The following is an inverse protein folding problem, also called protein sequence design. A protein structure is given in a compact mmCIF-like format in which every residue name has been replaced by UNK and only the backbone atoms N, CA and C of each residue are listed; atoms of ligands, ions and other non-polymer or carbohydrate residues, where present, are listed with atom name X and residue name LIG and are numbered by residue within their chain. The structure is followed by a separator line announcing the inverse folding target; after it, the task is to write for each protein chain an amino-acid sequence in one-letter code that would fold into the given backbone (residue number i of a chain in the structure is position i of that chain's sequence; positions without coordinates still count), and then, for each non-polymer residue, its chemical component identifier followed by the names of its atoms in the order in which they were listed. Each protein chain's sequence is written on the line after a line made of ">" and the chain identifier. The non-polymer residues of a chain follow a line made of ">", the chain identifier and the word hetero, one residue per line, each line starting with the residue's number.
data_IF_052591483864
#
_entry.id   IF_052591483864
#
_cell.length_a   1.000
_cell.length_b   1.000
_cell.length_c   1.000
_cell.angle_alpha   90.00
_cell.angle_beta   90.00
_cell.angle_gamma   90.00
#
_symmetry.space_group_name_H-M   'P 1'
#
loop_
_entity.id
_entity.type
_entity.pdbx_description
1 polymer ?
#
# COMPACT_ATOMS: atom_id res chain seq x y z
N UNK A 1 61.69 -33.56 -48.90
CA UNK A 1 61.44 -32.89 -48.18
C UNK A 1 60.01 -32.97 -48.12
N UNK A 2 59.06 -32.94 -47.52
CA UNK A 2 57.82 -32.78 -47.89
C UNK A 2 57.42 -32.29 -46.31
N UNK A 3 56.48 -31.29 -46.31
CA UNK A 3 55.86 -30.37 -45.64
C UNK A 3 54.74 -31.38 -45.13
N UNK A 4 54.05 -31.70 -43.96
CA UNK A 4 52.87 -32.15 -43.49
C UNK A 4 51.28 -30.46 -43.68
N UNK A 5 50.62 -30.94 -44.61
CA UNK A 5 49.08 -30.07 -44.39
C UNK A 5 48.26 -30.40 -43.12
N UNK A 6 48.59 -28.97 -42.48
CA UNK A 6 47.88 -29.33 -41.28
C UNK A 6 45.98 -28.59 -41.44
N UNK A 7 45.33 -29.45 -41.05
CA UNK A 7 43.79 -29.87 -41.35
C UNK A 7 43.16 -29.08 -40.20
N UNK A 8 42.79 -27.65 -39.97
CA UNK A 8 41.93 -27.04 -39.12
C UNK A 8 40.62 -27.67 -39.35
N UNK A 9 40.02 -27.87 -38.44
CA UNK A 9 38.88 -27.93 -37.59
C UNK A 9 38.33 -26.76 -37.25
N UNK A 10 37.41 -26.44 -37.75
CA UNK A 10 36.52 -25.15 -37.48
C UNK A 10 35.18 -26.02 -37.09
N UNK A 11 35.34 -25.67 -35.84
CA UNK A 11 34.20 -25.71 -34.76
C UNK A 11 33.13 -24.66 -35.15
N UNK A 12 32.22 -24.52 -35.47
CA UNK A 12 30.87 -23.82 -35.89
C UNK A 12 30.20 -24.43 -34.16
N UNK A 13 30.38 -23.04 -33.38
CA UNK A 13 29.52 -22.99 -32.33
C UNK A 13 28.32 -22.15 -32.60
N UNK A 14 27.22 -23.07 -32.63
CA UNK A 14 25.78 -22.65 -32.78
C UNK A 14 25.18 -22.19 -31.41
N UNK A 15 25.61 -20.73 -31.25
CA UNK A 15 25.20 -20.36 -29.30
C UNK A 15 23.33 -20.65 -30.17
N UNK A 16 22.66 -21.16 -29.61
CA UNK A 16 21.36 -21.07 -29.24
C UNK A 16 21.37 -19.96 -28.41
N UNK A 17 21.14 -19.07 -28.94
CA UNK A 17 20.73 -17.52 -28.11
C UNK A 17 19.14 -17.67 -26.90
N UNK A 18 19.23 -17.94 -25.81
CA UNK A 18 18.06 -18.09 -25.16
C UNK A 18 18.23 -16.74 -25.09
N UNK A 19 17.20 -15.90 -26.11
CA UNK A 19 16.88 -14.22 -25.88
C UNK A 19 16.36 -14.24 -24.23
N UNK A 20 16.89 -13.99 -23.60
CA UNK A 20 16.06 -13.22 -22.47
C UNK A 20 15.23 -12.09 -23.21
N UNK A 21 13.90 -12.17 -23.31
CA UNK A 21 13.05 -11.07 -23.78
C UNK A 21 13.28 -9.91 -22.75
N UNK A 22 13.52 -9.15 -23.09
CA UNK A 22 13.40 -8.12 -22.03
C UNK A 22 11.76 -7.98 -21.75
N UNK A 23 11.09 -7.63 -20.78
CA UNK A 23 9.93 -7.93 -20.25
C UNK A 23 9.28 -6.07 -20.85
N UNK A 24 8.69 -6.79 -21.92
CA UNK A 24 8.06 -5.07 -22.67
C UNK A 24 7.44 -4.17 -21.53
N UNK A 25 7.57 -3.09 -21.26
CA UNK A 25 7.61 -2.37 -20.01
C UNK A 25 5.88 -1.95 -20.35
N UNK A 26 5.51 -3.17 -20.70
CA UNK A 26 3.68 -2.60 -20.61
C UNK A 26 3.06 -3.28 -19.73
N UNK A 27 2.26 -2.39 -19.21
CA UNK A 27 1.51 -2.10 -17.45
C UNK A 27 0.59 -3.50 -18.11
N UNK A 28 0.49 -4.60 -16.95
CA UNK A 28 -0.76 -5.44 -16.99
C UNK A 28 -2.26 -5.00 -17.42
N UNK A 29 -3.30 -5.64 -18.54
CA UNK A 29 -4.14 -4.83 -19.13
C UNK A 29 -4.85 -4.53 -18.09
N UNK A 30 -5.07 -4.66 -17.10
CA UNK A 30 -6.10 -4.03 -15.83
C UNK A 30 -5.27 -2.90 -15.04
N UNK A 31 -4.51 -2.24 -15.34
CA UNK A 31 -3.55 -1.35 -14.70
C UNK A 31 -3.35 -0.16 -15.68
N UNK A 32 -3.83 0.63 -15.37
CA UNK A 32 -3.51 1.88 -16.07
C UNK A 32 -3.03 2.98 -14.91
N UNK A 33 -1.89 3.83 -16.13
CA UNK A 33 -1.14 4.87 -15.62
C UNK A 33 -2.51 6.44 -15.70
N UNK A 34 -2.71 6.65 -14.70
CA UNK A 34 -4.34 7.92 -14.86
C UNK A 34 -3.50 9.27 -14.71
N UNK A 35 -2.53 9.39 -14.26
CA UNK A 35 -1.68 10.63 -13.86
C UNK A 35 0.01 10.80 -13.19
N UNK A 36 -0.21 11.83 -13.05
CA UNK A 36 0.99 12.23 -12.09
C UNK A 36 0.93 13.47 -10.61
N UNK A 37 1.47 12.85 -9.52
CA UNK A 37 1.41 13.65 -8.70
C UNK A 37 2.31 14.90 -8.85
N UNK A 38 1.36 16.39 -9.11
CA UNK A 38 2.12 17.37 -9.54
C UNK A 38 2.52 18.09 -8.19
N UNK A 39 1.83 18.08 -6.96
CA UNK A 39 2.60 19.31 -6.26
C UNK A 39 4.08 19.19 -5.94
N UNK A 40 5.49 20.04 -5.48
CA UNK A 40 6.40 19.87 -6.10
C UNK A 40 7.07 19.23 -4.81
N UNK A 41 6.23 19.27 -3.53
CA UNK A 41 6.41 19.41 -2.11
C UNK A 41 6.34 18.01 -2.16
N UNK A 42 5.39 17.03 -2.79
CA UNK A 42 4.92 15.72 -2.93
C UNK A 42 6.61 15.12 -3.42
N UNK A 43 6.96 14.42 -2.66
CA UNK A 43 8.26 13.86 -3.26
C UNK A 43 8.10 12.57 -3.27
N UNK A 44 7.54 11.92 -2.44
CA UNK A 44 8.03 10.02 -1.47
C UNK A 44 6.27 10.30 -0.82
N UNK A 45 5.12 9.99 -2.01
CA UNK A 45 4.04 9.92 -1.45
C UNK A 45 3.62 8.23 -0.94
N UNK A 46 3.56 8.24 0.44
CA UNK A 46 3.34 7.11 1.20
C UNK A 46 1.92 6.58 1.46
N UNK A 47 0.66 7.14 1.22
CA UNK A 47 -0.31 6.81 1.66
C UNK A 47 -1.46 7.66 0.74
N UNK A 48 -2.61 7.02 0.77
CA UNK A 48 -3.55 7.74 -0.17
C UNK A 48 -4.97 7.18 0.72
N UNK A 49 -6.12 8.51 0.38
CA UNK A 49 -7.24 8.06 1.04
C UNK A 49 -8.34 8.92 0.21
N UNK A 50 -9.86 8.81 -0.16
CA UNK A 50 -10.70 9.56 -0.70
C UNK A 50 -10.84 10.32 0.42
N UNK A 51 -11.35 11.66 0.09
CA UNK A 51 -11.63 12.98 0.53
C UNK A 51 -13.09 12.76 0.86
N UNK A 52 -13.62 12.91 2.06
CA UNK A 52 -15.11 12.57 2.27
C UNK A 52 -15.45 13.99 1.74
N UNK A 53 -15.71 14.85 1.70
CA UNK A 53 -16.31 15.91 1.31
C UNK A 53 -16.56 16.37 -0.36
N UNK A 54 -15.57 15.71 -1.07
CA UNK A 54 -15.53 16.05 -2.17
C UNK A 54 -14.64 14.47 -2.82
N UNK A 55 -15.12 13.88 -3.81
CA UNK A 55 -15.02 12.50 -4.07
C UNK A 55 -13.92 12.36 -5.10
N UNK A 56 -14.01 13.65 -5.89
CA UNK A 56 -12.60 13.39 -6.75
C UNK A 56 -11.67 13.89 -6.29
N UNK A 57 -11.47 14.38 -5.10
CA UNK A 57 -10.03 14.42 -4.15
C UNK A 57 -9.88 13.58 -3.18
N UNK A 58 -8.67 13.71 -3.36
CA UNK A 58 -7.80 12.44 -2.12
C UNK A 58 -6.63 13.06 -1.17
N UNK A 59 -6.67 12.45 -0.10
CA UNK A 59 -5.42 12.75 0.69
C UNK A 59 -4.47 12.11 0.62
N UNK A 60 -2.98 12.76 0.65
CA UNK A 60 -1.97 11.98 0.80
C UNK A 60 -0.84 12.81 1.09
N UNK A 61 0.25 12.30 1.84
CA UNK A 61 1.61 12.69 2.40
C UNK A 61 2.86 12.13 2.04
N UNK A 62 3.47 12.86 2.30
CA UNK A 62 5.37 12.15 2.09
C UNK A 62 5.88 11.57 3.18
N UNK A 63 6.16 10.30 2.92
CA UNK A 63 7.53 9.50 4.26
C UNK A 63 7.76 10.21 5.02
N UNK A 64 8.14 9.51 5.95
CA UNK A 64 9.10 10.59 7.23
C UNK A 64 8.73 11.30 8.49
N UNK A 65 9.87 12.55 8.44
CA UNK A 65 9.29 12.87 9.29
C UNK A 65 8.32 14.50 8.48
N UNK A 66 7.70 14.42 7.65
CA UNK A 66 6.85 15.68 7.06
C UNK A 66 5.54 15.83 8.12
N UNK A 67 4.95 16.90 7.50
CA UNK A 67 3.99 17.00 8.52
C UNK A 67 2.77 17.67 7.37
N UNK A 68 2.98 17.78 6.08
CA UNK A 68 2.25 18.59 5.50
C UNK A 68 1.38 17.04 4.26
N UNK A 69 -0.08 17.59 4.67
CA UNK A 69 -1.01 16.77 3.63
C UNK A 69 -1.44 17.53 2.57
N UNK A 70 -1.23 16.67 1.55
CA UNK A 70 -1.53 17.38 0.30
C UNK A 70 -2.93 16.97 -0.02
N UNK A 71 -3.79 17.79 -0.69
CA UNK A 71 -5.26 17.13 -1.58
C UNK A 71 -4.88 17.58 -3.00
N UNK A 72 -5.15 15.95 -3.57
CA UNK A 72 -5.15 15.95 -4.81
C UNK A 72 -5.96 15.84 -5.75
N UNK A 73 -6.42 16.00 -6.66
CA UNK A 73 -7.39 15.47 -7.74
C UNK A 73 -6.70 13.61 -7.97
N UNK A 74 -7.84 12.62 -9.18
CA UNK A 74 -7.52 11.33 -8.99
C UNK A 74 -6.31 11.52 -10.03
N UNK A 75 -6.08 12.68 -10.75
CA UNK A 75 -4.88 12.43 -11.62
C UNK A 75 -3.58 13.35 -11.07
N UNK A 76 -3.49 13.69 -9.94
CA UNK A 76 -2.41 14.15 -8.88
C UNK A 76 -2.48 15.44 -9.28
N UNK A 77 -3.15 16.36 -10.04
CA UNK A 77 -3.07 18.02 -10.21
C UNK A 77 -3.37 18.23 -8.37
N UNK A 78 -2.61 19.29 -7.49
CA UNK A 78 -2.86 19.64 -7.10
C UNK A 78 -4.48 20.38 -6.54
N UNK A 79 -4.61 20.20 -5.41
CA UNK A 79 -5.76 20.66 -4.91
C UNK A 79 -6.08 22.41 -3.90
N UNK A 80 -5.27 21.59 -2.85
CA UNK A 80 -4.64 21.93 -1.34
C UNK A 80 -3.70 21.34 -0.88
N UNK A 81 -3.81 21.92 0.54
CA UNK A 81 -2.86 21.69 1.59
C UNK A 81 -2.50 21.83 2.71
N UNK A 82 -2.86 21.16 3.64
CA UNK A 82 -2.32 21.09 4.98
C UNK A 82 -1.52 20.94 6.05
N UNK A 83 -1.25 21.51 7.15
CA UNK A 83 0.14 21.27 8.25
C UNK A 83 -0.42 20.75 9.26
N UNK A 84 -0.03 19.42 9.68
CA UNK A 84 -0.60 18.53 10.41
C UNK A 84 0.19 19.32 11.85
N UNK A 85 -0.54 19.37 13.07
CA UNK A 85 -0.07 19.60 14.41
C UNK A 85 0.48 18.76 15.35
N UNK A 86 1.39 17.78 14.65
CA UNK A 86 1.94 16.88 14.98
C UNK A 86 3.39 16.65 14.80
N UNK A 87 4.51 16.07 15.77
CA UNK A 87 5.90 15.65 15.03
C UNK A 87 5.82 14.15 14.84
N UNK A 88 6.20 13.70 13.88
CA UNK A 88 6.53 12.42 13.13
C UNK A 88 8.02 12.41 13.36
N UNK A 89 7.84 10.85 13.60
CA UNK A 89 9.46 10.14 13.51
C UNK A 89 9.32 9.97 12.19
N UNK A 90 8.60 8.78 11.55
CA UNK A 90 7.96 7.65 10.59
C UNK A 90 6.86 7.53 10.17
N UNK A 91 6.28 8.93 9.16
CA UNK A 91 5.10 8.71 8.57
C UNK A 91 4.62 7.93 7.59
N UNK A 92 4.41 6.77 7.25
CA UNK A 92 3.83 5.39 6.78
C UNK A 92 2.76 5.83 6.00
N UNK A 93 1.86 5.67 6.72
CA UNK A 93 0.53 5.44 5.90
C UNK A 93 -0.76 6.38 6.58
N UNK A 94 -1.83 6.58 5.86
CA UNK A 94 -3.31 7.19 6.08
C UNK A 94 -4.07 6.54 6.05
N UNK A 95 -5.27 6.85 7.10
CA UNK A 95 -6.80 5.99 6.82
C UNK A 95 -7.71 6.83 6.99
N UNK A 96 -9.05 6.30 6.80
CA UNK A 96 -10.25 6.82 6.80
C UNK A 96 -11.42 6.31 6.98
N UNK A 97 -11.97 6.88 8.49
CA UNK A 97 -13.37 6.15 9.05
C UNK A 97 -14.50 6.67 7.93
N UNK A 98 -14.02 7.03 6.72
CA UNK A 98 -15.43 7.61 6.20
C UNK A 98 -17.12 8.49 7.11
N UNK A 99 -16.36 9.07 7.92
CA UNK A 99 -16.80 9.37 8.70
C UNK A 99 -16.45 11.21 9.14
N UNK A 100 -14.96 11.48 8.60
CA UNK A 100 -14.89 12.75 8.42
C UNK A 100 -13.31 12.93 9.44
N UNK A 101 -12.54 11.46 9.62
CA UNK A 101 -11.56 11.72 10.67
C UNK A 101 -10.61 10.77 9.73
N UNK A 102 -9.18 11.26 10.08
CA UNK A 102 -8.39 11.20 8.76
C UNK A 102 -7.16 10.55 10.37
N UNK A 103 -6.38 9.06 9.65
CA UNK A 103 -6.07 8.50 11.21
C UNK A 103 -4.40 8.41 10.39
N UNK A 104 -3.42 9.03 10.85
CA UNK A 104 -1.72 9.27 10.17
C UNK A 104 -1.05 8.50 11.12
N UNK A 105 -0.44 7.04 10.46
CA UNK A 105 0.69 6.13 10.76
C UNK A 105 1.66 7.02 10.97
N UNK A 106 2.12 7.33 12.32
CA UNK A 106 3.70 7.01 12.42
C UNK A 106 4.19 5.88 13.03
N UNK A 107 4.44 5.26 12.26
CA UNK A 107 4.67 3.53 12.13
C UNK A 107 6.07 2.95 11.62
N UNK A 108 6.66 4.08 11.03
CA UNK A 108 7.70 2.95 10.30
C UNK A 108 9.05 2.88 11.37
N UNK A 109 9.60 2.06 10.96
CA UNK A 109 10.84 0.97 11.91
C UNK A 109 12.12 0.43 11.20
N UNK A 110 11.79 0.84 10.32
CA UNK A 110 12.91 0.16 9.28
C UNK A 110 14.06 -0.77 10.10
N UNK A 111 14.85 0.13 11.04
CA UNK A 111 15.69 -0.32 12.03
C UNK A 111 15.35 -1.18 12.94
N UNK A 112 13.86 -1.43 13.24
CA UNK A 112 13.38 -2.17 14.74
C UNK A 112 13.81 -1.77 15.84
N UNK A 113 14.14 -0.47 16.11
CA UNK A 113 14.86 0.45 17.24
C UNK A 113 13.81 1.05 17.99
N UNK A 114 12.51 1.56 17.28
CA UNK A 114 11.71 1.67 18.24
C UNK A 114 10.76 1.05 18.73
N UNK A 115 10.26 1.07 20.44
CA UNK A 115 9.88 0.21 20.98
C UNK A 115 7.95 0.35 20.88
N UNK A 116 7.91 1.85 20.44
CA UNK A 116 6.23 2.41 20.54
C UNK A 116 6.49 3.19 19.02
N UNK A 117 5.26 3.21 18.54
CA UNK A 117 4.58 3.68 17.28
C UNK A 117 3.12 4.33 17.62
N UNK A 118 2.61 5.49 16.77
CA UNK A 118 1.82 6.22 16.91
C UNK A 118 1.24 6.11 15.98
N UNK A 119 -0.18 6.40 16.16
CA UNK A 119 -1.43 6.92 15.35
C UNK A 119 -2.19 8.36 16.02
N UNK A 120 -1.90 9.05 14.84
CA UNK A 120 -2.60 10.36 15.19
C UNK A 120 -4.15 10.60 14.61
N UNK A 121 -5.50 11.14 15.55
CA UNK A 121 -6.30 11.34 14.70
C UNK A 121 -6.72 13.00 14.17
N UNK A 122 -7.00 13.17 13.27
CA UNK A 122 -7.40 14.44 12.96
C UNK A 122 -8.91 14.64 12.48
N UNK A 123 -9.51 15.90 12.26
CA UNK A 123 -10.85 16.22 12.08
C UNK A 123 -9.85 16.12 10.11
N UNK A 124 -10.89 15.51 9.18
CA UNK A 124 -10.63 15.77 7.87
C UNK A 124 -10.43 17.22 7.76
N UNK A 125 -9.15 18.33 6.64
CA UNK A 125 -9.24 19.23 7.18
C UNK A 125 -10.34 19.99 5.30
N UNK A 126 -10.76 21.12 5.24
CA UNK A 126 -10.80 21.54 4.00
C UNK A 126 -9.71 21.17 2.57
N UNK A 127 -9.97 20.25 1.68
CA UNK A 127 -8.94 19.97 0.92
C UNK A 127 -9.14 21.42 0.17
N UNK A 128 -9.14 22.45 -0.15
CA UNK A 128 -9.17 23.60 -0.92
C UNK A 128 -8.16 24.81 0.06
N UNK A 129 -7.91 24.22 1.30
CA UNK A 129 -6.95 24.94 2.21
C UNK A 129 -5.59 25.57 1.56
N UNK A 130 -4.76 26.48 2.33
CA UNK A 130 -3.47 26.29 1.81
C UNK A 130 -2.43 26.73 2.36
N UNK A 131 -2.13 25.93 3.51
CA UNK A 131 -1.31 26.05 4.64
C UNK A 131 -1.69 26.00 5.88
N UNK A 132 -3.28 25.75 6.34
CA UNK A 132 -3.81 25.67 6.96
C UNK A 132 -3.55 24.72 8.52
N UNK A 133 -3.01 25.03 9.61
CA UNK A 133 -2.71 24.30 10.68
C UNK A 133 -3.58 23.66 11.09
N UNK A 134 -4.08 21.61 11.15
CA UNK A 134 -4.96 21.19 11.87
C UNK A 134 -4.42 20.68 12.81
N UNK A 135 -5.14 20.47 13.84
CA UNK A 135 -5.16 20.03 15.10
C UNK A 135 -5.72 18.13 15.02
N UNK A 136 -4.40 17.89 16.18
CA UNK A 136 -4.22 16.44 16.24
C UNK A 136 -5.82 16.40 17.39
N UNK A 137 -6.93 15.70 17.13
CA UNK A 137 -7.89 15.12 18.38
C UNK A 137 -7.71 14.45 19.31
N UNK A 138 -6.70 13.00 18.62
CA UNK A 138 -6.49 12.45 19.35
C UNK A 138 -4.55 11.38 19.56
N UNK A 139 -4.24 10.49 19.93
CA UNK A 139 -3.27 10.27 19.49
C UNK A 139 -3.02 8.54 20.45
N UNK A 140 -3.27 7.62 20.00
CA UNK A 140 -2.49 6.52 20.46
C UNK A 140 -0.95 5.89 20.02
N UNK A 141 -0.42 5.66 21.78
CA UNK A 141 0.45 5.10 21.51
C UNK A 141 0.75 3.83 21.73
N UNK A 142 1.59 3.31 20.87
CA UNK A 142 1.25 1.56 20.31
C UNK A 142 2.60 0.84 20.89
N UNK A 143 2.44 -0.29 21.35
CA UNK A 143 3.68 -1.25 21.91
C UNK A 143 3.14 -2.67 20.98
N UNK A 144 4.33 -2.97 20.45
CA UNK A 144 4.26 -4.44 19.80
C UNK A 144 3.85 -5.45 21.03
N UNK A 145 3.66 -6.35 20.51
CA UNK A 145 3.23 -7.87 21.31
C UNK A 145 4.11 -8.51 22.16
N UNK A 146 5.33 -8.78 20.98
CA UNK A 146 7.24 -8.75 21.51
C UNK A 146 8.01 -8.40 20.51
N UNK A 147 8.91 -8.91 19.80
CA UNK A 147 9.58 -7.92 19.23
C UNK A 147 8.97 -6.70 18.12
N UNK A 148 9.74 -5.86 18.46
CA UNK A 148 9.72 -4.42 17.18
C UNK A 148 9.06 -5.05 16.12
N UNK A 149 8.65 -4.63 15.02
CA UNK A 149 8.89 -4.25 13.70
C UNK A 149 8.10 -3.24 12.69
N UNK A 150 9.04 -3.83 11.45
CA UNK A 150 8.55 -2.22 10.82
C UNK A 150 6.97 -2.09 9.88
N UNK A 151 6.27 -1.49 9.91
CA UNK A 151 4.75 -1.81 9.66
C UNK A 151 4.43 0.26 8.73
N UNK A 152 4.01 -0.19 7.94
CA UNK A 152 3.66 0.70 6.25
C UNK A 152 2.48 0.90 5.91
N UNK A 153 1.56 -0.05 6.63
CA UNK A 153 -0.19 -0.12 6.64
C UNK A 153 -1.05 -0.13 7.48
N UNK A 154 -1.68 0.72 7.49
CA UNK A 154 -3.13 1.22 8.18
C UNK A 154 -4.24 1.43 7.34
N UNK A 155 -5.41 0.64 7.86
CA UNK A 155 -6.92 0.79 7.55
C UNK A 155 -7.55 1.25 8.82
N UNK A 156 -8.85 1.72 8.87
CA UNK A 156 -9.81 1.52 10.11
C UNK A 156 -10.75 1.18 9.98
N UNK A 157 -11.58 0.17 10.65
CA UNK A 157 -12.90 -0.57 10.85
C UNK A 157 -13.48 -0.29 11.78
N UNK A 158 -14.82 -0.03 12.44
CA UNK A 158 -15.94 -0.03 13.56
C UNK A 158 -14.59 0.04 14.78
N UNK A 159 -14.19 1.12 15.05
CA UNK A 159 -13.64 1.55 16.49
C UNK A 159 -12.22 0.67 16.55
N UNK A 160 -11.68 0.43 15.77
CA UNK A 160 -10.69 -0.43 15.78
C UNK A 160 -9.62 0.15 14.04
N UNK A 161 -8.62 0.58 14.91
CA UNK A 161 -7.07 0.59 13.99
C UNK A 161 -6.42 -0.95 13.71
N UNK A 162 -5.87 -0.81 12.41
CA UNK A 162 -5.45 -2.26 11.77
C UNK A 162 -4.69 -1.81 11.19
N UNK A 163 -3.27 -2.33 11.56
CA UNK A 163 -2.11 -2.57 10.58
C UNK A 163 -1.25 -3.43 10.46
N UNK A 164 -0.53 -3.47 9.23
CA UNK A 164 -0.13 -4.80 8.40
C UNK A 164 1.50 -4.81 8.75
N UNK A 165 2.28 -5.99 9.32
CA UNK A 165 3.59 -5.64 9.35
C UNK A 165 4.61 -5.77 7.68
N UNK A 166 5.01 -4.61 7.87
CA UNK A 166 6.14 -5.13 6.71
C UNK A 166 7.55 -6.25 6.35
N UNK A 167 7.29 -7.31 5.75
CA UNK A 167 8.47 -8.17 6.16
C UNK A 167 9.22 -8.68 4.82
N UNK A 168 10.54 -9.05 5.05
CA UNK A 168 11.21 -9.61 4.00
C UNK A 168 11.70 -10.98 3.80
N UNK A 169 11.76 -11.55 3.18
CA UNK A 169 12.27 -12.80 3.11
C UNK A 169 11.43 -14.06 3.37
N UNK A 170 10.58 -13.94 3.27
CA UNK A 170 10.10 -15.49 3.07
C UNK A 170 8.71 -15.37 4.13
N UNK A 171 9.14 -14.43 5.31
CA UNK A 171 8.07 -14.13 6.47
C UNK A 171 6.40 -13.54 5.84
N UNK A 172 5.65 -14.52 6.15
CA UNK A 172 4.30 -13.93 6.23
C UNK A 172 4.31 -12.36 6.70
N UNK A 173 3.54 -11.54 6.41
CA UNK A 173 3.12 -10.34 7.13
C UNK A 173 1.96 -10.67 7.91
N UNK A 174 2.31 -9.66 9.40
CA UNK A 174 1.12 -9.70 10.29
C UNK A 174 -0.12 -9.21 10.47
N UNK A 175 -1.06 -9.40 10.24
CA UNK A 175 -2.22 -8.20 10.87
C UNK A 175 -2.53 -7.92 12.24
N UNK A 176 -2.57 -6.69 12.89
CA UNK A 176 -2.90 -6.33 14.18
C UNK A 176 -3.78 -5.31 14.05
N UNK A 177 -3.91 -5.35 15.24
CA UNK A 177 -5.37 -4.57 16.02
C UNK A 177 -5.38 -3.42 17.00
N UNK A 178 -5.78 -2.76 17.25
CA UNK A 178 -5.88 -1.83 18.30
C UNK A 178 -7.08 -1.45 18.31
N UNK A 179 -7.69 -1.00 19.66
CA UNK A 179 -9.28 0.10 19.84
C UNK A 179 -8.91 1.20 19.63
N UNK A 180 -9.53 2.07 18.89
CA UNK A 180 -9.45 3.54 19.33
C UNK A 180 -10.57 3.78 19.86
N UNK A 181 -10.39 3.63 21.36
CA UNK A 181 -10.57 4.16 22.42
C UNK A 181 -9.60 5.11 23.38
N UNK A 182 -9.84 6.04 23.84
CA UNK A 182 -9.07 6.90 24.71
C UNK A 182 -8.31 5.72 25.71
N UNK A 183 -7.37 6.21 25.84
CA UNK A 183 -6.38 5.46 26.36
C UNK A 183 -4.92 6.06 27.03
N UNK A 184 -4.88 6.52 28.49
CA UNK A 184 -3.80 7.15 28.87
C UNK A 184 -2.17 6.48 28.51
N UNK A 185 -2.72 5.16 28.54
CA UNK A 185 -1.91 3.81 28.82
C UNK A 185 -1.25 3.85 27.04
N UNK A 186 -0.18 2.82 27.58
CA UNK A 186 0.40 2.70 24.88
C UNK A 186 -0.43 1.42 25.46
N UNK A 187 -0.87 1.01 24.07
CA UNK A 187 -1.92 -0.25 23.85
C UNK A 187 -1.01 -1.20 23.07
N UNK A 188 -1.08 -2.48 23.69
CA UNK A 188 -0.27 -3.64 22.93
C UNK A 188 -1.10 -3.93 21.68
N UNK A 189 -0.41 -3.86 20.57
CA UNK A 189 -1.42 -4.45 19.42
C UNK A 189 -1.72 -5.92 19.39
N UNK A 190 -2.68 -6.46 19.27
CA UNK A 190 -3.22 -7.23 19.07
C UNK A 190 -3.22 -8.06 17.97
N UNK A 191 -2.71 -9.65 17.60
CA UNK A 191 -2.22 -10.24 16.20
C UNK A 191 -4.10 -10.71 16.20
N UNK A 192 -4.27 -10.30 14.44
CA UNK A 192 -5.62 -10.88 14.60
C UNK A 192 -5.59 -12.06 13.65
N UNK A 193 -4.43 -11.96 12.20
CA UNK A 193 -4.14 -13.05 11.11
C UNK A 193 -2.73 -12.59 10.95
N UNK A 194 -2.09 -14.13 10.37
CA UNK A 194 -0.96 -14.10 9.50
C UNK A 194 -1.61 -14.53 8.10
N UNK A 195 -1.21 -12.96 7.44
CA UNK A 195 -1.44 -13.19 6.17
C UNK A 195 -0.42 -13.98 5.03
N UNK A 196 -0.92 -14.61 3.62
CA UNK A 196 -0.40 -15.17 3.21
C UNK A 196 0.05 -14.14 1.91
N UNK A 197 0.87 -13.10 2.34
CA UNK A 197 1.80 -12.10 1.75
C UNK A 197 3.19 -12.17 1.79
N UNK A 198 3.77 -12.90 1.31
CA UNK A 198 5.38 -13.16 1.39
C UNK A 198 6.07 -11.55 0.37
N UNK A 199 5.41 -10.75 -0.25
CA UNK A 199 6.67 -9.43 -0.37
C UNK A 199 6.08 -8.22 0.75
N UNK A 200 7.30 -7.23 1.16
CA UNK A 200 7.15 -6.35 1.64
C UNK A 200 5.15 -5.48 1.48
N UNK A 201 4.68 -5.38 2.21
CA UNK A 201 3.53 -4.31 2.59
C UNK A 201 3.82 -3.27 2.63
N UNK A 202 3.13 -2.02 1.66
CA UNK A 202 3.66 -0.86 1.74
C UNK A 202 2.50 0.09 2.11
N UNK A 203 1.10 -0.47 1.48
CA UNK A 203 -0.20 0.40 2.02
C UNK A 203 -1.09 -0.88 1.91
N UNK A 204 -2.30 -0.16 2.45
CA UNK A 204 -3.51 -1.36 2.60
C UNK A 204 -4.76 -0.15 2.68
N UNK A 205 -5.98 -0.36 2.51
CA UNK A 205 -7.51 0.08 2.92
C UNK A 205 -8.53 -1.31 2.47
N UNK A 206 -9.00 -0.44 3.73
CA UNK A 206 -10.45 -1.47 3.53
C UNK A 206 -11.60 -0.95 2.72
N UNK A 207 -12.61 -1.68 2.24
CA UNK A 207 -13.73 -1.07 1.34
C UNK A 207 -15.05 -0.50 2.16
N UNK A 208 -15.47 0.64 1.60
CA UNK A 208 -16.20 1.09 2.64
C UNK A 208 -17.64 0.28 3.10
N UNK A 209 -17.47 -0.93 2.76
CA UNK A 209 -18.94 -1.99 3.01
C UNK A 209 -17.99 -3.06 3.96
N UNK A 210 -16.82 -2.65 4.11
CA UNK A 210 -15.85 -3.74 4.81
C UNK A 210 -16.12 -4.96 4.78
N UNK A 211 -16.34 -5.45 3.43
CA UNK A 211 -16.35 -6.38 2.78
C UNK A 211 -14.71 -6.85 2.03
N UNK A 212 -13.72 -6.14 1.53
CA UNK A 212 -12.64 -6.29 0.86
C UNK A 212 -11.20 -5.55 1.63
N UNK A 213 -10.07 -6.23 1.82
CA UNK A 213 -9.36 -5.58 1.95
C UNK A 213 -8.14 -5.61 0.73
N UNK A 214 -7.78 -4.34 1.01
CA UNK A 214 -6.88 -4.29 -0.41
C UNK A 214 -5.46 -3.80 0.19
N UNK A 215 -3.97 -4.55 -0.74
CA UNK A 215 -2.70 -3.92 -0.05
C UNK A 215 -2.15 -4.27 -1.32
N UNK A 216 -1.12 -3.09 -1.25
CA UNK A 216 -0.38 -2.75 -2.19
C UNK A 216 1.42 -3.89 -1.38
N UNK A 217 2.63 -3.57 -2.13
CA UNK A 217 3.65 -4.15 -1.92
C UNK A 217 4.70 -4.49 -3.33
N UNK A 218 5.83 -4.73 -3.27
CA UNK A 218 6.80 -4.91 -4.37
C UNK A 218 6.45 -5.53 -5.21
N UNK A 219 5.53 -6.86 -4.99
CA UNK A 219 5.51 -7.94 -5.87
C UNK A 219 3.10 -7.53 -7.07
N UNK A 220 3.44 -6.25 -6.35
CA UNK A 220 1.86 -5.26 -7.07
C UNK A 220 0.90 -5.18 -5.83
N UNK A 221 -0.30 -4.94 -6.93
CA UNK A 221 -1.93 -4.87 -5.74
C UNK A 221 -2.61 -6.43 -5.49
N UNK A 222 -2.85 -6.43 -4.41
CA UNK A 222 -4.04 -7.85 -3.91
C UNK A 222 -5.26 -7.11 -3.29
N UNK A 223 -6.11 -7.79 -3.23
CA UNK A 223 -7.55 -8.08 -2.29
C UNK A 223 -7.55 -9.18 -1.63
N UNK A 224 -7.97 -9.36 -0.50
CA UNK A 224 -8.58 -10.14 -0.28
C UNK A 224 -10.02 -9.86 0.14
N UNK A 225 -11.20 -10.79 -0.44
CA UNK A 225 -12.72 -10.68 0.06
C UNK A 225 -12.67 -11.17 1.65
N UNK A 226 -13.27 -10.66 2.28
CA UNK A 226 -14.03 -11.22 3.46
C UNK A 226 -15.35 -12.31 3.97
N UNK A 227 -15.18 -12.95 4.57
CA UNK A 227 -16.51 -14.00 4.43
C UNK A 227 -17.32 -12.97 5.27
N UNK A 228 -17.72 -12.19 5.68
CA UNK A 228 -18.23 -11.49 6.10
C UNK A 228 -17.48 -9.74 6.56
N UNK A 229 -18.36 -8.43 6.85
CA UNK A 229 -18.00 -7.35 6.91
C UNK A 229 -16.93 -7.67 8.59
N UNK A 230 -15.88 -7.23 8.12
CA UNK A 230 -14.80 -6.74 9.42
C UNK A 230 -14.53 -8.66 9.80
N UNK A 231 -14.49 -9.33 8.88
CA UNK A 231 -14.00 -11.04 9.34
C UNK A 231 -12.43 -11.17 9.07
N UNK A 232 -11.78 -10.11 9.74
CA UNK A 232 -10.30 -10.22 9.90
C UNK A 232 -9.68 -11.57 9.71
N UNK A 233 -10.60 -12.88 10.96
CA UNK A 233 -9.20 -13.42 11.43
C UNK A 233 -9.70 -15.11 10.32
N UNK A 234 -10.80 -14.85 9.10
CA UNK A 234 -11.13 -15.55 7.99
C UNK A 234 -9.41 -15.21 6.89
N UNK A 235 -8.77 -14.21 7.10
CA UNK A 235 -7.59 -13.61 6.12
C UNK A 235 -6.40 -14.67 6.61
N UNK A 236 -6.38 -15.37 7.80
CA UNK A 236 -5.22 -16.42 7.66
C UNK A 236 -5.02 -17.67 6.91
N UNK A 237 -6.41 -17.87 6.11
CA UNK A 237 -7.04 -19.50 5.47
C UNK A 237 -7.10 -18.38 4.32
N UNK A 238 -7.65 -17.59 3.63
CA UNK A 238 -7.00 -17.02 2.49
C UNK A 238 -6.20 -16.33 1.90
N UNK A 239 -6.12 -16.53 0.26
CA UNK A 239 -5.41 -16.38 -0.43
C UNK A 239 -5.41 -14.73 -0.82
N UNK A 240 -5.12 -13.64 -1.25
CA UNK A 240 -5.31 -12.55 -2.11
C UNK A 240 -5.67 -12.89 -3.29
N UNK A 241 -6.73 -12.35 -4.08
CA UNK A 241 -6.79 -12.41 -5.73
C UNK A 241 -5.39 -11.06 -5.90
N UNK A 242 -4.44 -11.51 -6.77
CA UNK A 242 -3.14 -10.55 -7.00
C UNK A 242 -3.34 -9.98 -8.44
N UNK A 243 -2.87 -8.97 -8.39
CA UNK A 243 -2.59 -8.49 -9.67
C UNK A 243 -0.97 -7.96 -9.46
N UNK A 244 -0.31 -9.08 -10.54
CA UNK A 244 1.36 -8.70 -10.34
C UNK A 244 1.71 -7.62 -11.00
N UNK A 245 2.44 -6.75 -10.50
CA UNK A 245 2.81 -5.70 -10.79
C UNK A 245 4.13 -5.27 -10.08
N UNK A 246 5.33 -5.37 -10.41
CA UNK A 246 6.52 -5.10 -10.03
C UNK A 246 7.17 -3.88 -10.44
N UNK A 247 6.62 -2.85 -9.77
CA UNK A 247 6.81 -1.30 -9.33
C UNK A 247 7.92 -1.02 -8.17
N UNK A 248 9.06 -0.50 -8.02
CA UNK A 248 9.66 -0.55 -6.62
C UNK A 248 9.08 0.03 -5.48
N UNK A 249 8.72 1.08 -6.32
CA UNK A 249 7.97 2.39 -5.55
C UNK A 249 6.69 2.29 -5.44
N UNK A 250 5.92 1.16 -5.48
CA UNK A 250 4.14 1.17 -4.90
C UNK A 250 4.55 1.14 -3.43
N UNK A 251 3.70 2.45 -3.22
CA UNK A 251 3.65 2.86 -1.57
C UNK A 251 2.36 2.73 -1.08
N UNK A 252 1.18 3.25 -1.56
CA UNK A 252 0.19 3.30 -1.31
C UNK A 252 -1.35 2.87 -2.13
N UNK A 253 -2.59 2.62 -1.85
CA UNK A 253 -3.55 2.20 -2.21
C UNK A 253 -4.94 2.58 -1.91
N UNK A 254 -6.25 3.14 -2.22
CA UNK A 254 -7.58 3.22 -2.05
C UNK A 254 -8.01 2.66 -2.27
N UNK A 255 -9.55 2.02 -2.13
CA UNK A 255 -10.55 1.84 -3.21
C UNK A 255 -11.18 3.03 -3.96
N UNK A 256 -11.64 2.93 -4.68
CA UNK A 256 -12.29 3.42 -5.65
C UNK A 256 -13.48 2.93 -6.28
N UNK A 257 -15.03 3.61 -6.82
CA UNK A 257 -15.68 3.19 -7.62
C UNK A 257 -15.14 1.67 -8.65
N UNK A 258 -14.40 2.20 -9.50
CA UNK A 258 -13.74 1.25 -10.57
C UNK A 258 -12.51 0.66 -10.31
N UNK A 259 -12.37 0.27 -8.52
CA UNK A 259 -11.45 -0.96 -8.31
C UNK A 259 -9.83 -0.14 -7.42
N UNK A 260 -9.06 0.40 -7.89
CA UNK A 260 -8.09 0.55 -6.34
C UNK A 260 -7.14 1.66 -7.26
N UNK A 261 -6.92 2.95 -6.48
CA UNK A 261 -6.48 3.74 -7.18
C UNK A 261 -4.82 3.27 -6.11
N UNK A 262 -4.08 3.62 -6.78
CA UNK A 262 -2.52 3.09 -6.20
C UNK A 262 -1.95 4.46 -6.53
N UNK A 263 -0.49 5.06 -5.97
CA UNK A 263 0.43 5.89 -6.15
C UNK A 263 1.25 5.08 -5.47
N UNK A 264 3.01 5.59 -6.29
CA UNK A 264 4.03 4.82 -5.85
C UNK A 264 4.75 6.71 -5.81
N UNK A 265 5.95 6.38 -4.90
CA UNK A 265 7.26 6.89 -4.88
C UNK A 265 7.23 8.24 -5.50
N UNK A 266 8.03 7.76 -6.69
CA UNK A 266 7.86 7.91 -8.52
C UNK A 266 7.16 8.60 -8.80
N UNK A 267 5.88 9.18 -8.13
CA UNK A 267 4.42 9.88 -8.46
C UNK A 267 4.17 9.37 -9.21
N UNK A 268 4.18 8.47 -9.86
CA UNK A 268 3.21 8.18 -10.42
C UNK A 268 1.64 7.94 -10.02
N UNK A 269 0.40 7.91 -10.64
CA UNK A 269 -0.94 7.20 -10.70
C UNK A 269 -1.32 6.58 -11.26
N UNK A 270 -1.87 5.10 -10.84
CA UNK A 270 -2.83 3.62 -11.26
C UNK A 270 -3.46 3.84 -11.08
N UNK A 271 -4.51 3.12 -11.84
CA UNK A 271 -5.69 2.50 -11.14
C UNK A 271 -5.23 1.35 -11.94
N UNK A 272 -5.84 0.28 -10.62
CA UNK A 272 -6.11 -1.08 -11.44
C UNK A 272 -7.64 -1.32 -11.08
N UNK A 273 -7.89 -1.63 -12.20
CA UNK A 273 -9.18 -1.86 -12.64
C UNK A 273 -10.02 -3.04 -11.85
N UNK A 274 -11.19 -3.16 -11.27
CA UNK A 274 -12.21 -4.05 -10.33
C UNK A 274 -11.95 -5.55 -11.33
N UNK A 275 -11.78 -5.49 -13.00
CA UNK A 275 -11.21 -7.26 -13.18
C UNK A 275 -9.45 -7.53 -12.82
N UNK A 276 -8.90 -6.57 -12.41
CA UNK A 276 -7.90 -6.94 -11.72
C UNK A 276 -7.97 -8.11 -10.71
N UNK A 277 -8.34 -8.26 -9.92
CA UNK A 277 -9.26 -9.05 -8.74
C UNK A 277 -10.01 -9.92 -9.04
N UNK A 278 -10.43 -9.89 -10.31
CA UNK A 278 -11.26 -10.92 -10.53
C UNK A 278 -10.45 -12.37 -10.40
N UNK A 279 -10.80 -13.52 -9.60
CA UNK A 279 -9.86 -15.33 -9.81
C UNK A 279 -10.78 -15.02 -11.82
N UNK A 280 -10.07 -15.73 -12.49
CA UNK A 280 -10.08 -16.15 -13.92
C UNK A 280 -11.10 -17.95 -13.14
N UNK A 281 -12.38 -17.09 -13.98
CA UNK A 281 -13.39 -18.64 -14.02
C UNK A 281 -12.92 -19.45 -14.67
N UNK A 282 -12.38 -21.04 -13.88
CA UNK A 282 -11.66 -22.10 -14.47
C UNK A 282 -12.58 -22.68 -16.12
N UNK A 283 -12.51 -22.33 -16.84
CA UNK A 283 -12.73 -22.60 -17.94
C UNK A 283 -13.12 -24.21 -17.90
N UNK A 284 -14.11 -25.14 -16.99
CA UNK A 284 -14.62 -26.10 -17.03
C UNK A 284 -14.87 -26.43 -18.67
N UNK A 285 -13.85 -26.88 -18.88
CA UNK A 285 -13.89 -28.17 -20.55
C UNK A 285 -14.96 -28.97 -19.89
N UNK A 286 -16.70 -28.59 -20.84
CA UNK A 286 -17.49 -29.39 -21.29
C UNK A 286 -17.12 -29.91 -22.52
N UNK A 287 -16.06 -31.15 -22.14
CA UNK A 287 -16.29 -32.40 -23.35
C UNK A 287 -17.70 -32.50 -23.37
N UNK A 288 -18.21 -33.23 -24.95
CA UNK A 288 -19.44 -33.51 -25.10
C UNK A 288 -19.30 -34.97 -25.06
#
# INVERSE_FOLDING_TARGET
>A
MTRPISLALLWILTATGCGLRAADGSLPPQVERIGTLEPPALRESSGIVPCKSDPHVFWTHNDGKNRTLFAVNRAGAPVGWNTVNARFVDWEDIATDHQGHLYLADTGNNTQSRTEIKIHEIAEPDPKSQGTLTAVLRTWTLRYPKEPFDCEALFVWQGYGYVISKVFNDARAGLYRFPLKDSNEPVVLERVAKLKIDSPVTGADISADGTRVAFVSKSGAGVYPLAGPGDFRSLAEMKPSMTKFRHEHIEACCFVPEGLLVTAESREVYLFTAPAFQVPKSSTSSNP
#
